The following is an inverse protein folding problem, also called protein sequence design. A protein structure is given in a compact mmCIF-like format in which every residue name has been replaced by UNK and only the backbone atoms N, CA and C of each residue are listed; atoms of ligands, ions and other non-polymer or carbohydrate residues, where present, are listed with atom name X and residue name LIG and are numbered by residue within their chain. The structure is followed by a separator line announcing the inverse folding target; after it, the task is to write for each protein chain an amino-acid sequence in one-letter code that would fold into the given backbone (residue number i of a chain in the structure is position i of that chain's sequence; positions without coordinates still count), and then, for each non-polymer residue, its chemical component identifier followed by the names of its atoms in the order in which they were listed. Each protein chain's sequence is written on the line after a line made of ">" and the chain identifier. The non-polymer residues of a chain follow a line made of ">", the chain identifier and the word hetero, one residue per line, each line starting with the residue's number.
data_IF_551062734504
#
_entry.id   IF_551062734504
#
_cell.length_a   1.000
_cell.length_b   1.000
_cell.length_c   1.000
_cell.angle_alpha   90.00
_cell.angle_beta   90.00
_cell.angle_gamma   90.00
#
_symmetry.space_group_name_H-M   'P 1'
#
loop_
_entity.id
_entity.type
_entity.pdbx_description
1 polymer ?
#
# COMPACT_ATOMS: atom_id res chain seq x y z
N UNK A 1 -25.25 10.71 9.61
CA UNK A 1 -24.12 10.04 9.74
C UNK A 1 -23.87 10.33 10.97
N UNK A 2 -23.23 9.53 11.99
CA UNK A 2 -22.58 9.61 13.50
C UNK A 2 -21.61 10.33 13.35
N UNK A 3 -20.95 11.25 14.16
CA UNK A 3 -19.70 11.77 14.86
C UNK A 3 -18.96 11.08 14.48
N UNK A 4 -18.81 9.69 15.65
CA UNK A 4 -17.79 9.05 15.91
C UNK A 4 -17.90 8.02 14.26
N UNK A 5 -18.35 7.67 13.73
CA UNK A 5 -18.54 6.99 12.46
C UNK A 5 -17.76 7.76 11.42
N UNK A 6 -17.82 8.78 11.14
CA UNK A 6 -17.34 9.79 10.21
C UNK A 6 -15.36 9.83 10.39
N UNK A 7 -14.96 9.73 12.04
CA UNK A 7 -13.71 9.57 12.31
C UNK A 7 -13.49 8.32 12.41
N UNK A 8 -13.87 7.56 12.21
CA UNK A 8 -13.33 5.81 12.00
C UNK A 8 -12.95 5.68 10.65
N UNK A 9 -14.10 6.21 9.47
CA UNK A 9 -13.66 5.75 8.18
C UNK A 9 -12.58 6.76 8.17
N UNK A 10 -12.46 7.84 8.26
CA UNK A 10 -11.60 9.02 7.52
C UNK A 10 -9.91 8.25 8.07
N UNK A 11 -9.95 7.72 9.43
CA UNK A 11 -8.91 6.71 9.78
C UNK A 11 -8.80 5.57 8.91
N UNK A 12 -9.96 5.24 8.84
CA UNK A 12 -9.77 3.68 7.42
C UNK A 12 -9.29 3.77 5.93
N UNK A 13 -9.47 4.89 5.72
CA UNK A 13 -9.11 4.97 4.14
C UNK A 13 -8.04 5.55 4.44
N UNK A 14 -7.47 6.27 5.13
CA UNK A 14 -6.10 6.59 5.71
C UNK A 14 -5.26 5.59 5.47
N UNK A 15 -5.55 4.70 6.18
CA UNK A 15 -4.62 3.13 6.22
C UNK A 15 -4.83 2.89 4.99
N UNK A 16 -5.93 2.26 4.43
CA UNK A 16 -5.66 1.76 3.09
C UNK A 16 -4.91 2.70 1.70
N UNK A 17 -5.23 3.65 2.07
CA UNK A 17 -4.06 4.72 1.31
C UNK A 17 -2.70 4.05 1.33
N UNK A 18 -2.43 4.31 2.54
CA UNK A 18 -0.76 3.81 3.19
C UNK A 18 -0.42 2.07 2.97
N UNK A 19 -1.62 1.31 3.20
CA UNK A 19 -1.26 -0.10 3.51
C UNK A 19 -0.07 -0.56 1.93
N UNK A 20 -0.74 -0.24 0.28
CA UNK A 20 -0.24 -0.87 -0.74
C UNK A 20 1.35 -0.28 -0.77
N UNK A 21 1.66 1.08 0.03
CA UNK A 21 2.38 1.73 0.20
C UNK A 21 4.05 0.87 1.00
N UNK A 22 3.47 0.37 1.87
CA UNK A 22 4.11 -0.54 2.75
C UNK A 22 4.61 -1.59 1.98
N UNK A 23 3.23 -2.20 1.22
CA UNK A 23 3.78 -3.60 0.96
C UNK A 23 4.81 -3.01 0.01
N UNK A 24 5.10 -2.26 -1.22
CA UNK A 24 5.96 -2.16 -2.33
C UNK A 24 7.34 -1.80 -1.27
N UNK A 25 7.21 -1.20 -0.80
CA UNK A 25 8.62 -0.22 0.36
C UNK A 25 9.11 -1.42 0.75
N UNK A 26 8.49 -2.84 1.54
CA UNK A 26 8.95 -3.83 1.60
C UNK A 26 9.29 -4.91 1.16
N UNK A 27 8.86 -4.98 -0.05
CA UNK A 27 9.56 -5.64 -1.15
C UNK A 27 10.98 -5.06 -1.70
N UNK A 28 10.99 -3.71 -1.89
CA UNK A 28 12.06 -3.12 -2.41
C UNK A 28 13.29 -3.23 -1.65
N UNK A 29 13.12 -3.52 -0.02
CA UNK A 29 13.89 -3.55 0.88
C UNK A 29 14.23 -4.68 0.82
N UNK A 30 13.58 -5.33 0.77
CA UNK A 30 13.96 -7.31 0.45
C UNK A 30 14.86 -7.13 -0.37
N UNK A 31 14.44 -6.96 -1.94
CA UNK A 31 15.44 -7.14 -2.99
C UNK A 31 17.07 -6.29 -2.88
N UNK A 32 17.11 -5.11 -2.30
CA UNK A 32 18.13 -4.78 -1.45
C UNK A 32 18.95 -5.02 -0.71
N UNK A 33 18.37 -5.97 0.43
CA UNK A 33 19.16 -6.36 0.97
C UNK A 33 19.44 -7.64 0.50
N UNK A 34 19.01 -8.35 -0.34
CA UNK A 34 19.39 -9.81 -1.11
C UNK A 34 19.83 -9.52 -2.15
N UNK A 35 19.85 -8.34 -3.10
CA UNK A 35 20.58 -7.96 -4.21
C UNK A 35 20.53 -8.83 -5.34
N UNK A 36 19.37 -9.51 -5.00
CA UNK A 36 18.13 -9.60 -6.28
C UNK A 36 17.80 -8.49 -7.13
N UNK A 37 16.85 -8.97 -8.26
CA UNK A 37 15.58 -8.34 -9.16
C UNK A 37 14.93 -8.95 -8.93
N UNK A 38 13.57 -8.14 -8.57
CA UNK A 38 11.77 -8.36 -8.62
C UNK A 38 11.50 -7.79 -9.61
N UNK A 39 11.16 -8.30 -10.84
CA UNK A 39 10.45 -7.69 -11.82
C UNK A 39 8.90 -8.22 -11.94
N UNK A 40 7.97 -7.08 -12.56
CA UNK A 40 6.70 -7.68 -12.81
C UNK A 40 6.88 -9.07 -14.16
N UNK A 41 7.97 -8.97 -14.87
CA UNK A 41 7.51 -9.95 -15.91
C UNK A 41 8.56 -10.51 -15.91
N UNK A 42 9.21 -10.95 -14.80
CA UNK A 42 10.12 -12.10 -14.51
C UNK A 42 10.81 -12.45 -13.05
N UNK A 43 10.86 -13.42 -12.67
CA UNK A 43 11.52 -13.27 -11.07
C UNK A 43 12.79 -13.79 -11.54
N UNK A 44 13.87 -12.86 -11.32
CA UNK A 44 15.40 -13.24 -10.82
C UNK A 44 15.18 -14.10 -9.66
N UNK A 45 16.41 -15.35 -9.61
CA UNK A 45 16.18 -16.07 -8.31
C UNK A 45 16.30 -15.59 -7.38
N UNK A 46 14.84 -15.35 -6.17
CA UNK A 46 15.45 -14.54 -5.61
C UNK A 46 15.49 -15.52 -4.37
N UNK A 47 16.48 -16.71 -4.08
CA UNK A 47 16.03 -17.79 -3.23
C UNK A 47 16.27 -17.59 -1.87
N UNK A 48 16.12 -17.38 -0.88
CA UNK A 48 16.44 -17.42 0.35
C UNK A 48 15.92 -18.78 1.15
N UNK A 49 17.17 -19.42 1.79
CA UNK A 49 17.51 -20.29 2.63
C UNK A 49 16.41 -21.51 1.65
N UNK A 50 16.60 -21.95 0.39
CA UNK A 50 16.25 -22.68 -0.52
C UNK A 50 15.11 -22.95 -0.96
N UNK A 51 14.27 -21.40 -0.50
CA UNK A 51 13.11 -21.11 -0.59
C UNK A 51 12.73 -20.05 -1.87
N UNK A 52 12.39 -19.57 -3.64
CA UNK A 52 11.66 -18.99 -3.97
C UNK A 52 10.63 -17.68 -3.37
N UNK A 53 11.08 -16.74 -3.17
CA UNK A 53 10.17 -15.48 -2.05
C UNK A 53 9.99 -14.75 -3.44
N UNK A 54 10.64 -14.46 -4.87
CA UNK A 54 10.22 -13.60 -5.47
C UNK A 54 8.57 -13.52 -6.70
N UNK A 55 8.08 -14.43 -5.74
CA UNK A 55 6.72 -14.64 -6.58
C UNK A 55 5.90 -13.94 -5.64
N UNK A 56 5.97 -14.00 -4.35
CA UNK A 56 6.01 -12.82 -3.27
C UNK A 56 6.16 -11.54 -3.48
N UNK A 57 7.55 -11.14 -3.31
CA UNK A 57 8.11 -10.26 -3.61
C UNK A 57 7.25 -9.46 -5.01
N UNK A 58 6.94 -10.54 -5.83
CA UNK A 58 6.36 -9.67 -7.06
C UNK A 58 5.05 -9.60 -6.90
N UNK A 59 4.27 -10.14 -6.33
CA UNK A 59 2.79 -9.39 -5.84
C UNK A 59 2.69 -8.11 -5.26
N UNK A 60 3.44 -7.92 -4.26
CA UNK A 60 4.09 -7.15 -3.24
C UNK A 60 4.07 -5.63 -4.24
N UNK A 61 4.99 -6.18 -5.32
CA UNK A 61 5.37 -4.87 -5.93
C UNK A 61 4.13 -4.58 -6.68
N UNK A 62 3.45 -5.79 -7.50
CA UNK A 62 2.25 -5.01 -8.50
C UNK A 62 1.46 -4.10 -7.41
N UNK A 63 1.49 -3.99 -5.88
CA UNK A 63 0.59 -3.52 -4.89
C UNK A 63 0.98 -2.09 -5.42
N UNK A 64 2.20 -1.83 -5.63
CA UNK A 64 2.42 -0.80 -6.11
C UNK A 64 1.63 0.15 -7.06
N UNK A 65 1.50 -0.48 -8.18
CA UNK A 65 0.43 0.03 -8.79
C UNK A 65 -1.00 0.05 -8.64
N UNK A 66 -1.57 -0.64 -7.85
CA UNK A 66 -2.64 -0.13 -6.76
C UNK A 66 -2.72 1.32 -6.22
N UNK A 67 -1.24 1.38 -5.97
CA UNK A 67 -1.16 2.86 -4.64
C UNK A 67 -1.12 3.91 -5.76
N UNK A 68 -1.24 3.81 -7.21
CA UNK A 68 -1.03 4.89 -8.50
C UNK A 68 -3.04 5.37 -8.04
N UNK A 69 -3.25 4.47 -8.07
CA UNK A 69 -4.94 4.97 -7.95
C UNK A 69 -5.35 4.79 -6.26
N UNK A 70 -4.97 4.07 -5.21
CA UNK A 70 -5.24 3.94 -4.11
C UNK A 70 -5.06 5.15 -3.72
N UNK A 71 -3.74 5.35 -3.61
CA UNK A 71 -3.53 7.04 -2.65
C UNK A 71 -4.43 8.23 -3.60
N UNK A 72 -4.57 8.75 -4.82
CA UNK A 72 -5.65 9.93 -4.97
C UNK A 72 -7.06 9.74 -4.43
N UNK A 73 -7.27 8.24 -4.69
CA UNK A 73 -8.28 8.11 -4.27
C UNK A 73 -8.69 8.27 -3.02
N UNK A 74 -8.11 7.19 -2.22
CA UNK A 74 -8.56 7.39 -0.86
C UNK A 74 -8.66 8.80 -0.36
N UNK A 75 -7.25 9.12 -0.70
CA UNK A 75 -6.67 10.90 0.02
C UNK A 75 -7.56 11.74 -0.28
N UNK A 76 -8.28 12.00 -1.62
CA UNK A 76 -9.62 12.78 -1.61
C UNK A 76 -10.69 12.22 -0.73
N UNK A 77 -10.87 11.60 -1.02
CA UNK A 77 -11.92 10.78 0.32
C UNK A 77 -11.14 11.40 1.69
N UNK A 78 -10.33 10.91 2.10
CA UNK A 78 -10.14 11.55 3.11
C UNK A 78 -10.26 12.86 3.58
N UNK A 79 -10.40 13.72 2.20
CA UNK A 79 -9.90 14.84 2.59
C UNK A 79 -11.60 15.59 2.74
N UNK A 80 -12.31 15.04 1.55
CA UNK A 80 -13.80 14.91 1.80
C UNK A 80 -14.55 15.07 3.23
N UNK A 81 -13.79 13.84 3.39
CA UNK A 81 -14.79 13.33 4.81
C UNK A 81 -13.90 14.24 6.20
N UNK A 82 -13.01 14.49 6.13
CA UNK A 82 -12.44 15.25 7.37
C UNK A 82 -13.03 16.88 7.05
N UNK A 83 -13.14 17.30 5.91
CA UNK A 83 -13.85 19.09 5.77
C UNK A 83 -15.04 19.11 6.38
N UNK A 84 -16.31 17.41 6.18
CA UNK A 84 -17.23 17.26 6.46
C UNK A 84 -17.54 17.33 7.94
N UNK A 85 -16.27 16.52 8.42
CA UNK A 85 -16.52 16.40 9.83
C UNK A 85 -15.71 17.78 10.69
N UNK A 86 -14.84 18.54 9.90
CA UNK A 86 -14.94 20.41 10.29
C UNK A 86 -16.09 20.79 10.40
N UNK A 87 -16.95 20.97 9.00
CA UNK A 87 -17.79 21.63 9.01
C UNK A 87 -19.02 21.17 9.77
N UNK A 88 -18.85 19.92 10.44
CA UNK A 88 -19.90 19.68 12.00
C UNK A 88 -19.61 20.11 13.06
N UNK A 89 -18.58 20.00 13.31
CA UNK A 89 -17.58 20.70 14.04
C UNK A 89 -17.68 22.39 15.02
#
# INVERSE_FOLDING_TARGET
>A
MSRKSLKHITIACGIIAILPLIGLLSAELAVAILNCRVSETGTSDCIVANKDIGMWLAVLYSGGWFSIITVPVAGLMTVICYKKYRDVN
#
